data_IF_074612176875
#
_entry.id   IF_074612176875
#
_cell.length_a   1.000
_cell.length_b   1.000
_cell.length_c   1.000
_cell.angle_alpha   90.00
_cell.angle_beta   90.00
_cell.angle_gamma   90.00
#
_symmetry.space_group_name_H-M   'P 1'
#
loop_
_entity.id
_entity.type
_entity.pdbx_description
1 polymer ?
#
# COMPACT_ATOMS: atom_id res chain seq x y z
N UNK A 1 26.68 63.72 57.00
CA UNK A 1 26.32 62.92 56.70
C UNK A 1 26.37 62.30 55.08
N UNK A 2 27.71 61.91 54.56
CA UNK A 2 27.87 61.62 53.11
C UNK A 2 27.12 60.23 52.89
N UNK A 3 25.90 60.22 51.87
CA UNK A 3 26.09 59.44 51.49
C UNK A 3 27.06 58.79 50.36
N UNK A 4 27.61 57.42 50.19
CA UNK A 4 28.65 56.91 49.40
C UNK A 4 28.08 56.17 48.24
N UNK A 5 27.54 56.41 47.40
CA UNK A 5 27.43 55.51 46.07
C UNK A 5 28.15 54.80 45.53
N UNK A 6 28.47 53.38 46.06
CA UNK A 6 29.26 52.67 44.91
C UNK A 6 28.79 52.29 44.07
N UNK A 7 28.82 52.87 42.27
CA UNK A 7 28.20 52.61 41.43
C UNK A 7 29.28 51.12 41.08
N UNK A 8 28.36 50.24 41.18
CA UNK A 8 29.09 48.81 40.88
C UNK A 8 28.17 48.58 38.94
N UNK A 9 29.11 49.09 38.44
CA UNK A 9 28.86 48.71 36.95
C UNK A 9 28.80 47.58 36.49
N UNK A 10 27.09 46.50 36.56
CA UNK A 10 26.81 45.70 36.38
C UNK A 10 26.96 45.16 34.75
N UNK A 11 28.40 44.85 34.46
CA UNK A 11 27.99 44.05 32.99
C UNK A 11 26.99 43.27 32.51
N UNK A 12 26.50 43.25 31.53
CA UNK A 12 25.51 42.67 31.12
C UNK A 12 26.82 41.09 30.79
N UNK A 13 26.15 40.10 31.72
CA UNK A 13 26.64 38.77 31.50
C UNK A 13 26.01 38.39 29.96
N UNK A 14 26.34 38.79 28.56
CA UNK A 14 25.90 38.32 27.82
C UNK A 14 26.03 36.86 27.75
N UNK A 15 24.70 36.10 27.58
CA UNK A 15 25.05 34.30 27.93
C UNK A 15 25.03 34.42 26.09
N UNK A 16 26.43 33.95 26.11
CA UNK A 16 26.70 33.19 24.94
C UNK A 16 25.94 32.36 24.88
N UNK A 17 24.80 31.99 24.58
CA UNK A 17 23.99 30.67 24.14
C UNK A 17 24.60 30.39 22.78
N UNK A 18 25.79 29.93 22.75
CA UNK A 18 26.43 29.08 21.44
C UNK A 18 25.41 27.81 21.15
N UNK A 19 24.89 27.81 19.83
CA UNK A 19 23.98 26.98 18.94
C UNK A 19 25.38 25.30 19.28
N UNK A 20 25.01 25.00 20.17
CA UNK A 20 25.15 23.30 20.57
C UNK A 20 24.63 22.66 18.93
N UNK A 21 25.78 23.09 17.73
CA UNK A 21 25.06 22.57 16.67
C UNK A 21 24.89 20.83 16.70
N UNK A 22 23.28 20.60 17.22
CA UNK A 22 22.85 19.30 17.48
C UNK A 22 23.12 18.14 16.25
N UNK A 23 24.58 18.11 15.82
CA UNK A 23 24.82 17.41 14.35
C UNK A 23 24.31 16.25 14.70
N UNK A 24 24.13 15.16 15.87
CA UNK A 24 23.34 13.82 16.18
C UNK A 24 21.98 14.33 15.74
N UNK A 25 21.56 14.89 16.39
CA UNK A 25 19.94 15.60 16.08
C UNK A 25 19.69 15.17 15.29
N UNK A 26 20.43 16.04 13.99
CA UNK A 26 19.77 16.36 12.83
C UNK A 26 20.21 15.18 11.87
N UNK A 27 21.17 14.26 12.16
CA UNK A 27 21.73 13.09 11.47
C UNK A 27 20.39 11.93 11.91
N UNK A 28 20.26 11.34 12.97
CA UNK A 28 18.68 11.51 13.41
C UNK A 28 17.40 11.57 12.80
N UNK A 29 17.12 13.23 12.85
CA UNK A 29 15.89 13.70 11.90
C UNK A 29 16.22 13.14 10.46
N UNK A 30 17.35 13.07 9.54
CA UNK A 30 17.28 12.79 8.30
C UNK A 30 17.20 11.45 8.09
N UNK A 31 17.82 11.13 8.73
CA UNK A 31 17.73 8.93 8.92
C UNK A 31 16.03 8.32 9.02
N UNK A 32 15.34 9.39 10.08
CA UNK A 32 13.62 8.92 10.50
C UNK A 32 13.10 9.61 8.94
N UNK A 33 13.27 10.80 8.67
CA UNK A 33 13.11 10.83 7.59
C UNK A 33 12.87 10.14 6.30
N UNK A 34 14.12 9.80 6.13
CA UNK A 34 14.43 8.89 5.15
C UNK A 34 14.01 7.46 5.37
N UNK A 35 13.50 7.15 6.13
CA UNK A 35 12.55 5.65 6.38
C UNK A 35 11.32 6.23 6.47
N UNK A 36 10.89 7.19 6.62
CA UNK A 36 9.55 7.42 6.62
C UNK A 36 9.12 7.64 5.41
N UNK A 37 9.72 8.06 4.40
CA UNK A 37 9.44 8.04 3.18
C UNK A 37 9.66 7.07 2.49
N UNK A 38 10.41 6.13 2.65
CA UNK A 38 10.98 4.77 2.12
C UNK A 38 9.37 4.04 2.73
N UNK A 39 8.99 4.18 4.09
CA UNK A 39 7.55 3.34 4.26
C UNK A 39 6.53 3.68 3.33
N UNK A 40 6.31 5.54 3.60
CA UNK A 40 4.76 6.02 2.50
C UNK A 40 5.44 5.01 1.04
N UNK A 41 6.51 5.18 0.17
CA UNK A 41 6.98 4.69 -0.91
C UNK A 41 6.57 3.27 -1.06
N UNK A 42 6.73 2.48 -0.36
CA UNK A 42 6.34 1.18 0.00
C UNK A 42 4.36 0.86 0.30
N UNK A 43 3.87 1.82 0.92
CA UNK A 43 2.52 1.90 1.09
C UNK A 43 2.14 2.25 -0.05
N UNK A 44 2.28 3.51 -1.04
CA UNK A 44 1.86 3.67 -2.17
C UNK A 44 1.99 2.85 -3.83
N UNK A 45 3.58 1.78 -3.60
CA UNK A 45 2.70 0.56 -4.47
C UNK A 45 1.67 -0.45 -4.10
N UNK A 46 1.12 -0.57 -2.93
CA UNK A 46 0.38 -1.40 -2.87
C UNK A 46 -1.12 -1.13 -3.03
N UNK A 47 -0.85 0.89 -2.73
CA UNK A 47 -2.12 1.20 -2.91
C UNK A 47 -1.86 1.39 -5.00
N UNK A 48 -1.40 1.46 -5.68
CA UNK A 48 -1.44 1.23 -6.72
C UNK A 48 -1.83 0.30 -7.56
N UNK A 49 -1.45 -0.95 -7.28
CA UNK A 49 -1.29 -2.14 -7.26
C UNK A 49 -3.09 -2.89 -6.93
N UNK A 50 -3.39 -2.50 -5.87
CA UNK A 50 -5.12 -2.62 -5.02
C UNK A 50 -5.79 -1.72 -6.39
N UNK A 51 -5.53 -0.99 -6.72
CA UNK A 51 -6.56 -0.22 -7.66
C UNK A 51 -6.49 -0.32 -9.11
N UNK A 52 -5.35 -0.86 -9.74
CA UNK A 52 -4.97 -1.46 -10.65
C UNK A 52 -5.47 -2.85 -11.40
N UNK A 53 -5.18 -3.75 -10.16
CA UNK A 53 -5.73 -5.37 -10.09
C UNK A 53 -6.98 -5.32 -11.11
N UNK A 54 -7.96 -4.49 -10.48
CA UNK A 54 -9.63 -4.87 -11.01
C UNK A 54 -9.36 -4.62 -12.31
N UNK A 55 -8.94 -3.74 -12.93
CA UNK A 55 -9.14 -2.81 -14.20
C UNK A 55 -8.20 -4.31 -15.01
N UNK A 56 -7.08 -4.82 -14.89
CA UNK A 56 -6.28 -5.72 -15.69
C UNK A 56 -7.04 -6.97 -15.55
N UNK A 57 -8.00 -7.66 -14.32
CA UNK A 57 -8.60 -8.58 -14.39
C UNK A 57 -10.07 -8.45 -15.04
N UNK A 58 -10.55 -7.13 -15.62
CA UNK A 58 -11.74 -6.92 -16.45
C UNK A 58 -11.23 -6.85 -17.95
N UNK A 59 -9.82 -6.49 -18.06
CA UNK A 59 -8.90 -6.49 -19.61
C UNK A 59 -8.98 -7.77 -19.66
N UNK A 60 -8.55 -9.43 -19.00
CA UNK A 60 -8.39 -10.12 -18.99
C UNK A 60 -9.68 -11.03 -19.25
N UNK A 61 -10.24 -10.88 -18.56
CA UNK A 61 -12.30 -10.97 -19.15
C UNK A 61 -12.62 -10.90 -20.11
N UNK A 62 -12.33 -9.41 -20.91
CA UNK A 62 -12.88 -9.47 -22.10
C UNK A 62 -12.30 -10.25 -22.85
N UNK A 63 -10.69 -10.19 -23.12
CA UNK A 63 -10.30 -11.16 -23.91
C UNK A 63 -10.39 -12.84 -23.91
N UNK A 64 -11.07 -12.95 -22.65
CA UNK A 64 -11.47 -14.26 -22.70
C UNK A 64 -12.79 -14.25 -23.41
N UNK A 65 -13.55 -13.38 -23.59
CA UNK A 65 -14.96 -13.19 -24.35
C UNK A 65 -14.69 -12.89 -25.94
N UNK A 66 -13.52 -12.25 -26.02
CA UNK A 66 -13.20 -12.21 -27.71
C UNK A 66 -12.47 -13.98 -27.98
N UNK A 67 -12.43 -14.66 -27.34
CA UNK A 67 -11.80 -15.75 -27.65
C UNK A 67 -10.53 -16.06 -27.68
N UNK A 68 -9.67 -14.96 -26.99
CA UNK A 68 -8.54 -15.16 -26.91
C UNK A 68 -8.00 -16.24 -26.15
N UNK A 69 -6.85 -16.70 -25.97
CA UNK A 69 -6.31 -17.39 -25.32
C UNK A 69 -4.98 -18.01 -24.60
N UNK A 70 -4.05 -18.24 -23.99
CA UNK A 70 -3.05 -18.20 -23.78
C UNK A 70 -2.83 -17.08 -22.55
N UNK A 71 -1.53 -16.77 -22.85
CA UNK A 71 -1.08 -15.62 -22.18
C UNK A 71 -2.07 -14.15 -22.15
N UNK A 72 -2.93 -14.11 -23.12
CA UNK A 72 -3.99 -13.01 -22.75
C UNK A 72 -4.91 -13.28 -22.06
N UNK A 73 -5.45 -14.01 -21.81
CA UNK A 73 -6.00 -14.31 -20.31
C UNK A 73 -5.32 -13.62 -18.66
N UNK A 74 -4.02 -13.52 -18.72
CA UNK A 74 -3.51 -13.60 -17.78
C UNK A 74 -3.57 -11.96 -17.07
N UNK A 75 -4.07 -11.28 -16.27
CA UNK A 75 -4.81 -10.24 -15.88
C UNK A 75 -3.08 -9.32 -15.84
N UNK A 76 -2.05 -9.82 -15.50
CA UNK A 76 -0.38 -9.61 -15.94
C UNK A 76 0.22 -10.85 -16.04
N UNK A 77 1.81 -10.45 -16.89
CA UNK A 77 2.50 -11.16 -17.35
C UNK A 77 3.08 -12.10 -16.44
N UNK A 78 3.30 -12.22 -15.19
CA UNK A 78 3.46 -13.12 -14.25
C UNK A 78 2.09 -13.69 -13.56
N UNK A 79 0.92 -13.41 -13.33
CA UNK A 79 0.15 -13.78 -12.99
C UNK A 79 -0.02 -15.75 -12.87
N UNK A 80 -0.36 -16.21 -11.71
CA UNK A 80 -0.85 -17.46 -12.09
C UNK A 80 -2.46 -17.83 -11.84
N UNK A 81 -2.76 -16.91 -12.34
CA UNK A 81 -4.85 -17.00 -12.32
C UNK A 81 -5.41 -16.84 -13.54
N UNK A 82 -6.39 -16.77 -13.92
CA UNK A 82 -6.92 -15.98 -15.03
C UNK A 82 -8.76 -15.84 -15.03
N UNK A 83 -9.01 -15.34 -15.28
CA UNK A 83 -10.55 -15.16 -15.11
C UNK A 83 -11.17 -16.29 -16.08
N UNK A 84 -12.30 -16.77 -15.16
CA UNK A 84 -13.28 -17.85 -15.03
C UNK A 84 -14.11 -18.31 -15.32
N UNK A 85 -15.26 -17.27 -14.77
CA UNK A 85 -16.79 -17.12 -14.74
C UNK A 85 -16.86 -15.28 -14.24
N UNK A 86 -17.78 -15.28 -14.33
CA UNK A 86 -18.54 -13.86 -13.78
C UNK A 86 -19.54 -14.54 -13.18
N UNK A 87 -19.46 -14.00 -11.78
CA UNK A 87 -20.58 -14.23 -10.30
C UNK A 87 -21.24 -13.08 -10.07
N UNK A 88 -22.24 -13.06 -10.64
CA UNK A 88 -23.61 -12.00 -10.60
C UNK A 88 -24.72 -12.09 -9.01
N UNK A 89 -24.35 -11.19 -8.26
CA UNK A 89 -25.29 -11.17 -6.99
C UNK A 89 -26.27 -10.10 -7.23
N UNK A 90 -27.63 -10.56 -7.67
CA UNK A 90 -28.54 -9.80 -7.84
C UNK A 90 -29.07 -9.12 -6.45
N UNK A 91 -28.96 -9.61 -5.51
CA UNK A 91 -29.31 -9.16 -3.97
C UNK A 91 -28.82 -7.89 -3.76
N UNK A 92 -27.30 -7.87 -4.08
CA UNK A 92 -26.00 -6.73 -4.13
C UNK A 92 -26.05 -5.87 -5.41
N UNK A 93 -26.67 -6.10 -6.12
CA UNK A 93 -26.72 -5.36 -7.61
C UNK A 93 -24.91 -5.23 -7.90
N UNK A 94 -24.36 -6.51 -7.88
CA UNK A 94 -22.48 -6.19 -7.95
C UNK A 94 -22.26 -7.61 -8.37
N UNK A 95 -21.45 -7.50 -9.38
CA UNK A 95 -20.75 -8.83 -10.03
C UNK A 95 -19.00 -8.81 -10.06
N UNK A 96 -18.62 -10.08 -10.03
CA UNK A 96 -17.03 -10.42 -9.08
C UNK A 96 -16.59 -11.32 -10.57
N UNK A 97 -15.58 -10.83 -11.04
CA UNK A 97 -15.01 -11.87 -11.47
C UNK A 97 -14.04 -13.37 -10.62
N UNK A 98 -14.67 -13.78 -11.28
CA UNK A 98 -14.22 -15.63 -10.49
C UNK A 98 -12.73 -15.79 -11.26
N UNK A 99 -12.04 -16.43 -10.47
CA UNK A 99 -10.30 -16.73 -11.04
C UNK A 99 -10.03 -18.19 -10.65
N UNK A 100 -9.32 -18.32 -11.58
CA UNK A 100 -8.79 -19.61 -11.81
C UNK A 100 -8.05 -19.83 -10.72
N UNK A 101 -7.85 -21.05 -9.38
CA UNK A 101 -6.94 -21.96 -8.94
C UNK A 101 -7.39 -21.24 -7.55
N UNK A 102 -6.52 -21.77 -6.47
CA UNK A 102 -7.33 -21.53 -4.93
C UNK A 102 -5.85 -21.55 -4.51
N UNK A 103 -5.25 -20.42 -5.12
CA UNK A 103 -3.96 -19.77 -4.18
C UNK A 103 -4.12 -18.47 -3.41
N UNK A 104 -3.57 -18.27 -2.52
CA UNK A 104 -4.10 -17.46 -1.52
C UNK A 104 -3.76 -15.72 -1.78
N UNK A 105 -2.85 -16.33 -2.85
CA UNK A 105 -2.64 -14.75 -3.62
C UNK A 105 -3.89 -14.44 -4.33
N UNK A 106 -4.07 -15.51 -5.75
CA UNK A 106 -5.61 -15.31 -6.21
C UNK A 106 -6.51 -14.41 -5.49
N UNK A 107 -6.84 -15.37 -3.94
CA UNK A 107 -7.95 -14.74 -3.45
C UNK A 107 -7.65 -13.20 -2.99
N UNK A 108 -6.75 -12.80 -2.95
CA UNK A 108 -6.99 -11.63 -2.31
C UNK A 108 -7.66 -10.63 -3.54
N UNK A 109 -7.57 -11.24 -4.77
CA UNK A 109 -8.38 -9.98 -5.84
C UNK A 109 -9.81 -10.24 -6.35
N UNK A 110 -10.31 -11.56 -5.81
CA UNK A 110 -11.96 -12.06 -5.82
C UNK A 110 -11.80 -13.18 -5.86
N UNK A 111 -12.86 -13.72 -5.67
CA UNK A 111 -13.46 -15.53 -5.73
C UNK A 111 -12.64 -15.90 -6.34
N UNK A 112 -12.48 -17.24 -5.99
CA UNK A 112 -11.83 -17.83 -6.73
C UNK A 112 -11.85 -19.17 -7.16
N UNK A 113 -12.28 -20.03 -7.95
CA UNK A 113 -12.70 -21.32 -8.09
C UNK A 113 -11.70 -22.58 -8.33
N UNK A 114 -11.59 -23.63 -6.92
CA UNK A 114 -10.92 -24.70 -6.91
C UNK A 114 -11.64 -25.52 -7.90
N UNK A 115 -10.28 -26.02 -8.56
CA UNK A 115 -10.74 -27.39 -9.15
C UNK A 115 -9.90 -28.38 -8.85
N UNK A 116 -10.71 -30.01 -8.50
CA UNK A 116 -10.37 -31.01 -7.67
C UNK A 116 -11.63 -31.52 -6.94
N UNK A 117 -12.94 -31.17 -7.32
CA UNK A 117 -13.91 -31.71 -6.52
C UNK A 117 -15.08 -32.06 -7.56
N UNK A 118 -15.86 -33.00 -7.39
CA UNK A 118 -16.93 -33.60 -8.15
C UNK A 118 -18.13 -31.99 -8.14
N UNK A 119 -18.00 -30.77 -7.77
CA UNK A 119 -18.71 -29.42 -7.77
C UNK A 119 -17.94 -28.64 -7.54
N UNK A 120 -17.82 -27.55 -8.45
CA UNK A 120 -17.15 -26.27 -8.72
C UNK A 120 -17.44 -25.79 -7.30
N UNK A 121 -16.33 -25.47 -6.21
CA UNK A 121 -16.58 -24.81 -5.36
C UNK A 121 -15.72 -23.15 -5.39
N UNK A 122 -16.82 -21.86 -5.42
CA UNK A 122 -16.43 -20.77 -5.24
C UNK A 122 -15.71 -20.62 -3.81
N UNK A 123 -14.35 -19.97 -3.66
CA UNK A 123 -13.76 -19.47 -2.08
C UNK A 123 -13.79 -18.34 -2.11
N UNK A 124 -14.09 -16.89 -1.34
CA UNK A 124 -13.37 -16.06 -0.97
C UNK A 124 -13.12 -15.57 -0.02
N UNK A 125 -12.18 -14.47 0.04
CA UNK A 125 -11.81 -13.97 1.37
C UNK A 125 -12.59 -12.78 2.04
N UNK A 126 -12.78 -13.70 3.16
CA UNK A 126 -14.13 -13.22 4.46
C UNK A 126 -12.83 -12.18 4.66
N UNK A 127 -13.63 -10.53 4.51
CA UNK A 127 -13.29 -9.33 5.46
C UNK A 127 -14.66 -9.47 6.95
N UNK A 128 -13.66 -10.49 7.89
CA UNK A 128 -14.31 -9.55 9.08
C UNK A 128 -13.67 -8.75 9.62
#
# INVERSE_FOLDING_TARGET
MRAVWTQDGGKPVKGTHSPRRNRPLLVLAMILAGFGVWQVGQSGVILVKAWLAPILIQRAWAAAQDGQTGDALKPWPWADTQPIAKLHFPSLGRDRIALAGASGRAMAFGPTLAQGGDVPSFFGHRDT
#
